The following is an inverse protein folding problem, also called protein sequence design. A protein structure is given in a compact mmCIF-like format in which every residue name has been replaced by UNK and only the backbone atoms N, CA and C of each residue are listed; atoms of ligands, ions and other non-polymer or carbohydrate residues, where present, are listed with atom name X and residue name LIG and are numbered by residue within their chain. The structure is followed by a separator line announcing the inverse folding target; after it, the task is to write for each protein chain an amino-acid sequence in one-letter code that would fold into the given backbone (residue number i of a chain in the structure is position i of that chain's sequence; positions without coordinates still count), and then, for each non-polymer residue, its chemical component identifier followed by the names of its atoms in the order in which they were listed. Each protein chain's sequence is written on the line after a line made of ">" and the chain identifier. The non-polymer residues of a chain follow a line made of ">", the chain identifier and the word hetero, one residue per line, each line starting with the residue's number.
data_IF_079126134555
#
_entry.id   IF_079126134555
#
_cell.length_a   1.000
_cell.length_b   1.000
_cell.length_c   1.000
_cell.angle_alpha   90.00
_cell.angle_beta   90.00
_cell.angle_gamma   90.00
#
_symmetry.space_group_name_H-M   'P 1'
#
loop_
_entity.id
_entity.type
_entity.pdbx_description
1 polymer ?
#
# COMPACT_ATOMS: atom_id res chain seq x y z
N UNK A 1 -5.68 -7.96 -19.45
CA UNK A 1 -6.67 -8.29 -17.67
C UNK A 1 -5.37 -7.56 -16.93
N UNK A 2 -5.51 -6.51 -16.39
CA UNK A 2 -3.98 -6.03 -15.49
C UNK A 2 -3.81 -7.32 -14.36
N UNK A 3 -2.63 -7.27 -14.69
CA UNK A 3 -1.61 -8.59 -13.80
C UNK A 3 -1.53 -7.87 -11.72
N UNK A 4 -2.05 -8.65 -10.96
CA UNK A 4 -1.83 -7.81 -9.62
C UNK A 4 -0.93 -9.02 -8.90
N UNK A 5 -0.43 -9.99 -9.56
CA UNK A 5 0.54 -10.88 -8.87
C UNK A 5 1.87 -10.03 -8.49
N UNK A 6 2.63 -8.50 -8.49
CA UNK A 6 3.49 -8.21 -8.04
C UNK A 6 2.47 -7.74 -6.63
N UNK A 7 1.82 -7.68 -6.17
CA UNK A 7 1.22 -7.83 -5.17
C UNK A 7 1.42 -8.99 -3.87
N UNK A 8 1.88 -9.91 -4.75
CA UNK A 8 1.69 -11.14 -3.99
C UNK A 8 2.77 -11.20 -3.64
N UNK A 9 3.85 -11.19 -4.47
CA UNK A 9 5.46 -11.10 -4.03
C UNK A 9 5.96 -9.78 -2.87
N UNK A 10 5.18 -8.80 -2.78
CA UNK A 10 5.51 -7.95 -2.23
C UNK A 10 5.01 -8.11 -0.75
N UNK A 11 3.88 -8.60 -0.40
CA UNK A 11 3.11 -9.43 0.81
C UNK A 11 4.44 -10.21 1.35
N UNK A 12 4.86 -11.20 0.53
CA UNK A 12 5.93 -12.07 1.04
C UNK A 12 6.92 -11.77 1.26
N UNK A 13 7.24 -10.32 1.38
CA UNK A 13 8.60 -9.94 1.29
C UNK A 13 8.63 -9.44 3.04
N UNK A 14 9.93 -9.53 3.20
CA UNK A 14 10.30 -8.71 4.79
C UNK A 14 10.83 -7.34 4.21
N UNK A 15 11.58 -6.65 5.32
CA UNK A 15 12.01 -5.42 5.48
C UNK A 15 12.95 -5.28 4.39
N UNK A 16 13.95 -6.10 4.14
CA UNK A 16 15.00 -6.07 3.20
C UNK A 16 14.55 -6.21 1.96
N UNK A 17 13.41 -7.51 1.68
CA UNK A 17 13.20 -7.47 0.49
C UNK A 17 12.32 -6.87 -0.14
N UNK A 18 11.24 -6.07 0.43
CA UNK A 18 10.42 -5.42 0.66
C UNK A 18 10.89 -3.49 -0.18
N UNK A 19 12.20 -3.27 0.10
CA UNK A 19 12.68 -2.51 -0.70
C UNK A 19 12.90 -2.51 -2.08
N UNK A 20 13.33 -3.83 -2.69
CA UNK A 20 13.60 -3.97 -3.73
C UNK A 20 12.61 -4.45 -4.62
N UNK A 21 11.24 -4.67 -4.02
CA UNK A 21 10.00 -4.58 -4.77
C UNK A 21 9.51 -3.51 -4.65
N UNK A 22 9.56 -2.44 -4.05
CA UNK A 22 8.83 -0.84 -4.46
C UNK A 22 8.65 -0.57 -5.64
N UNK A 23 9.69 -0.81 -6.75
CA UNK A 23 9.18 -0.58 -7.94
C UNK A 23 8.00 -1.26 -8.64
N UNK A 24 8.07 -2.69 -8.61
CA UNK A 24 7.46 -3.53 -9.12
C UNK A 24 5.96 -3.04 -8.65
N UNK A 25 5.71 -2.60 -6.87
CA UNK A 25 4.93 -2.17 -6.46
C UNK A 25 4.19 -1.03 -6.81
N UNK A 26 4.90 0.15 -7.22
CA UNK A 26 3.97 1.53 -7.47
C UNK A 26 4.09 0.99 -9.07
N UNK A 27 4.79 0.26 -9.85
CA UNK A 27 4.46 0.33 -10.99
C UNK A 27 2.73 -0.69 -11.23
N UNK A 28 2.88 -1.27 -10.61
CA UNK A 28 1.10 -2.11 -10.37
C UNK A 28 0.17 -1.56 -10.42
N UNK A 29 0.68 -0.28 -9.14
CA UNK A 29 -0.57 0.55 -8.94
C UNK A 29 -0.79 1.41 -9.87
N UNK A 30 0.09 2.04 -10.45
CA UNK A 30 0.18 3.07 -11.57
C UNK A 30 -0.67 2.49 -12.72
N UNK A 31 -0.26 1.17 -13.15
CA UNK A 31 -1.33 0.30 -14.23
C UNK A 31 -2.69 0.56 -13.93
N UNK A 32 -2.84 0.18 -12.59
CA UNK A 32 -4.19 0.30 -12.12
C UNK A 32 -5.24 1.43 -11.91
N UNK A 33 -4.41 2.62 -11.42
CA UNK A 33 -4.73 3.94 -11.83
C UNK A 33 -5.19 4.39 -12.95
N UNK A 34 -3.90 4.05 -14.35
CA UNK A 34 -4.21 4.17 -15.75
C UNK A 34 -5.21 3.78 -16.61
N UNK A 35 -5.54 2.37 -15.61
CA UNK A 35 -6.81 1.54 -16.63
C UNK A 35 -8.10 2.20 -15.76
N UNK A 36 -8.37 2.61 -14.44
CA UNK A 36 -9.04 3.23 -13.71
C UNK A 36 -9.58 2.39 -13.07
N UNK A 37 -9.18 1.15 -12.73
CA UNK A 37 -9.45 0.33 -12.37
C UNK A 37 -9.91 -0.14 -10.21
N UNK A 38 -10.20 1.42 -10.08
CA UNK A 38 -10.18 1.10 -8.94
C UNK A 38 -10.97 0.29 -7.52
N UNK A 39 -11.85 -0.21 -8.29
CA UNK A 39 -12.19 -1.64 -7.24
C UNK A 39 -11.28 -2.80 -7.09
N UNK A 40 -10.52 -2.79 -7.93
CA UNK A 40 -8.86 -3.87 -7.66
C UNK A 40 -8.04 -3.43 -6.63
N UNK A 41 -8.10 -2.01 -7.33
CA UNK A 41 -7.47 -1.40 -5.79
C UNK A 41 -7.72 -1.31 -4.68
N UNK A 42 -9.12 -1.26 -4.04
CA UNK A 42 -9.76 -1.72 -2.89
C UNK A 42 -9.55 -2.63 -2.21
N UNK A 43 -9.82 -3.85 -3.46
CA UNK A 43 -9.52 -5.59 -3.08
C UNK A 43 -8.54 -5.58 -3.19
N UNK A 44 -6.95 -5.00 -3.15
CA UNK A 44 -5.82 -4.96 -2.71
C UNK A 44 -5.67 -4.03 -1.16
N UNK A 45 -6.50 -3.21 -1.02
CA UNK A 45 -6.14 -2.74 0.32
C UNK A 45 -7.06 -3.91 2.05
N UNK A 46 -8.23 -4.77 1.22
CA UNK A 46 -8.44 -5.56 2.03
C UNK A 46 -7.66 -6.94 1.89
N UNK A 47 -6.89 -6.95 0.55
CA UNK A 47 -5.99 -8.39 1.09
C UNK A 47 -4.42 -8.31 1.62
N UNK A 48 -4.29 -7.18 1.97
CA UNK A 48 -2.64 -6.91 1.98
C UNK A 48 -2.87 -7.16 3.67
N UNK A 49 -2.22 -8.27 4.50
CA UNK A 49 -1.79 -8.41 5.96
C UNK A 49 -1.01 -7.22 6.26
N UNK A 50 -1.60 -6.45 6.39
CA UNK A 50 -0.40 -4.79 7.10
C UNK A 50 0.33 -5.56 8.52
N UNK A 51 -0.01 -6.27 9.07
CA UNK A 51 0.72 -6.66 9.80
C UNK A 51 2.11 -8.06 10.14
N UNK A 52 2.16 -8.14 8.36
CA UNK A 52 3.60 -9.07 8.36
C UNK A 52 4.12 -8.24 6.62
N UNK A 53 3.15 -7.36 6.42
CA UNK A 53 4.09 -6.45 4.88
C UNK A 53 4.79 -5.63 5.61
N UNK A 54 6.01 -5.81 5.15
CA UNK A 54 7.13 -4.79 5.39
C UNK A 54 6.66 -3.17 4.76
N UNK A 55 7.88 -2.57 5.41
CA UNK A 55 6.59 -1.27 6.44
C UNK A 55 7.17 -0.39 5.04
N UNK A 56 7.93 -0.46 4.04
CA UNK A 56 8.06 0.16 2.89
C UNK A 56 6.97 0.17 1.43
N UNK A 57 6.68 -1.47 1.90
CA UNK A 57 5.47 -1.86 0.68
C UNK A 57 4.30 -1.25 1.15
N UNK A 58 4.28 -0.72 2.17
CA UNK A 58 3.03 -0.60 3.12
C UNK A 58 2.94 1.00 2.56
N UNK A 59 3.94 1.46 2.81
CA UNK A 59 4.42 3.08 2.74
C UNK A 59 4.66 3.36 1.10
N UNK A 60 4.31 2.68 0.39
CA UNK A 60 4.40 2.79 -1.20
C UNK A 60 3.22 2.80 -1.71
N UNK A 61 2.04 2.22 -1.49
CA UNK A 61 0.89 1.45 -1.40
C UNK A 61 0.23 2.98 -0.96
N UNK A 62 0.45 3.19 0.13
CA UNK A 62 -0.33 4.61 0.67
C UNK A 62 0.31 6.15 -0.09
N UNK A 63 1.45 6.18 -0.43
CA UNK A 63 2.12 7.25 -1.16
C UNK A 63 1.25 7.31 -2.19
N UNK A 64 1.52 6.25 -2.88
CA UNK A 64 1.12 5.97 -4.49
C UNK A 64 -0.84 6.24 -5.05
N UNK A 65 -1.43 5.64 -3.88
CA UNK A 65 -2.58 6.18 -4.17
C UNK A 65 -3.12 7.32 -4.02
N UNK A 66 -2.56 7.94 -2.67
CA UNK A 66 -3.27 9.20 -2.23
C UNK A 66 -3.75 10.10 -2.95
N UNK A 67 -3.27 10.51 -4.27
CA UNK A 67 -3.40 11.19 -5.67
C UNK A 67 -5.47 10.97 -5.41
N UNK A 68 -5.53 9.90 -5.72
CA UNK A 68 -6.87 9.26 -6.36
C UNK A 68 -7.77 8.89 -4.87
N UNK A 69 -7.18 8.92 -4.00
CA UNK A 69 -8.15 8.70 -2.18
C UNK A 69 -9.58 9.27 -2.63
N UNK A 70 -10.21 9.93 -2.88
CA UNK A 70 -11.49 10.73 -3.13
C UNK A 70 -12.07 9.41 -3.72
N UNK A 71 -11.49 8.70 -4.44
CA UNK A 71 -12.21 7.44 -5.99
C UNK A 71 -11.88 6.04 -4.94
N UNK A 72 -11.15 5.84 -4.10
CA UNK A 72 -11.43 4.88 -3.36
C UNK A 72 -11.89 4.33 -2.14
N UNK A 73 -12.79 3.66 -1.94
CA UNK A 73 -13.30 3.58 -0.92
C UNK A 73 -13.17 3.11 0.74
N UNK A 74 -11.58 2.16 0.12
CA UNK A 74 -11.19 1.65 1.17
C UNK A 74 -10.16 2.22 1.97
N UNK A 75 -9.56 3.52 0.96
CA UNK A 75 -8.39 3.97 1.58
C UNK A 75 -7.71 4.61 2.84
N UNK A 76 -9.13 5.32 3.50
CA UNK A 76 -8.84 5.96 4.89
C UNK A 76 -8.78 4.78 5.73
N UNK A 77 -9.64 3.51 5.68
CA UNK A 77 -9.34 2.62 6.64
C UNK A 77 -8.57 2.13 6.59
N UNK A 78 -7.64 1.54 5.53
CA UNK A 78 -6.26 1.23 5.05
C UNK A 78 -5.37 1.71 5.88
N UNK A 79 -5.48 3.34 5.09
CA UNK A 79 -4.26 4.19 6.23
C UNK A 79 -4.26 4.53 7.92
N UNK A 80 -5.40 4.37 8.41
CA UNK A 80 -5.46 4.10 9.76
C UNK A 80 -4.88 2.81 9.88
N UNK A 81 -5.33 1.72 9.45
CA UNK A 81 -4.72 0.29 9.56
C UNK A 81 -3.28 0.48 9.47
N UNK A 82 -2.75 0.91 8.68
CA UNK A 82 -0.72 0.68 8.54
C UNK A 82 -0.27 2.26 9.52
N UNK A 83 -1.26 2.90 10.04
CA UNK A 83 -0.70 3.70 10.84
C UNK A 83 -0.78 3.10 12.13
N UNK A 84 -1.74 2.34 12.58
CA UNK A 84 -1.75 1.63 13.86
C UNK A 84 -0.84 0.36 13.96
N UNK A 85 -0.70 -0.33 13.54
CA UNK A 85 0.51 -0.97 12.61
C UNK A 85 1.92 -0.58 12.39
N UNK A 86 2.27 0.94 12.19
CA UNK A 86 3.60 1.62 12.33
C UNK A 86 3.89 1.69 14.04
N UNK A 87 3.05 2.06 14.58
CA UNK A 87 2.65 2.78 15.97
C UNK A 87 2.89 0.93 17.17
N UNK A 88 2.42 0.19 16.42
CA UNK A 88 2.78 -1.39 17.23
C UNK A 88 4.21 -1.74 17.07
N UNK A 89 4.77 -1.20 15.86
CA UNK A 89 6.33 -1.59 15.74
C UNK A 89 7.31 -0.09 15.85
N UNK A 90 7.24 0.65 16.69
CA UNK A 90 7.59 1.14 17.24
C UNK A 90 7.79 2.37 16.39
N UNK A 91 7.47 2.23 15.03
CA UNK A 91 7.93 3.43 14.24
C UNK A 91 7.40 4.73 14.58
N UNK A 92 8.01 6.23 13.79
CA UNK A 92 7.50 7.31 13.75
C UNK A 92 6.26 7.72 12.77
N UNK A 93 5.24 7.17 13.20
CA UNK A 93 4.01 7.07 11.84
C UNK A 93 3.85 8.36 11.70
N UNK A 94 3.34 9.28 12.79
CA UNK A 94 2.89 10.71 12.23
C UNK A 94 4.25 11.54 11.31
N UNK A 95 5.60 11.00 11.48
CA UNK A 95 6.28 11.68 10.17
C UNK A 95 6.23 10.70 9.43
N UNK A 96 5.74 9.67 9.74
CA UNK A 96 6.22 8.43 8.10
C UNK A 96 4.87 8.87 6.94
N UNK A 97 3.61 9.01 7.67
CA UNK A 97 2.41 9.45 7.00
C UNK A 97 2.16 10.39 7.21
N UNK A 98 2.65 11.67 7.45
CA UNK A 98 2.70 13.04 7.29
C UNK A 98 2.21 13.35 5.85
N UNK A 99 0.23 14.28 5.90
CA UNK A 99 0.34 14.86 4.58
C UNK A 99 -0.98 13.62 3.91
N UNK A 100 -0.63 12.51 4.35
CA UNK A 100 -1.68 11.32 4.35
C UNK A 100 -2.61 11.39 4.76
N UNK A 101 -2.71 11.91 6.26
CA UNK A 101 -4.60 11.95 7.29
C UNK A 101 -4.21 13.41 7.18
#
# INVERSE_FOLDING_TARGET
>A
MVDASWIFKAIRSNDATGRAQIGAVIDGINALIGSENYSLLDKVFQAIPTRTAGRHVLLSLVRATAPIRTRLLGWQPFVLEVKKEFDERGLESDRLLKGLI
#
